data_IF_658275340102
#
_entry.id   IF_658275340102
#
_cell.length_a   1.000
_cell.length_b   1.000
_cell.length_c   1.000
_cell.angle_alpha   90.00
_cell.angle_beta   90.00
_cell.angle_gamma   90.00
#
_symmetry.space_group_name_H-M   'P 1'
#
loop_
_entity.id
_entity.type
_entity.pdbx_description
1 polymer ?
#
# COMPACT_ATOMS: atom_id res chain seq x y z
N UNK A 1 5.71 3.83 11.12
CA UNK A 1 7.21 3.99 10.07
C UNK A 1 7.24 2.75 9.41
N UNK A 2 7.35 2.48 7.94
CA UNK A 2 7.80 1.50 7.58
C UNK A 2 9.55 1.79 7.06
N UNK A 3 9.99 1.07 7.83
CA UNK A 3 11.68 1.48 7.78
C UNK A 3 12.35 0.54 6.80
N UNK A 4 12.41 1.70 5.73
CA UNK A 4 12.74 0.86 4.27
C UNK A 4 11.94 1.38 2.89
N UNK A 5 12.49 1.27 1.47
CA UNK A 5 11.91 1.21 0.36
C UNK A 5 10.98 -0.16 0.25
N UNK A 6 10.08 0.38 -0.10
CA UNK A 6 8.60 -0.95 -0.16
C UNK A 6 9.17 -2.15 -1.32
N UNK A 7 8.65 -3.15 -1.09
CA UNK A 7 8.81 -4.37 -1.66
C UNK A 7 8.24 -4.44 -2.94
N UNK A 8 6.46 -3.88 -3.09
CA UNK A 8 6.29 -3.32 -3.98
C UNK A 8 5.33 -2.50 -4.02
N UNK A 9 4.76 -1.83 -5.14
CA UNK A 9 3.85 -0.62 -5.11
C UNK A 9 2.75 -0.59 -6.29
N UNK A 10 1.64 -0.56 -5.63
CA UNK A 10 0.75 -0.65 -6.86
C UNK A 10 0.35 0.43 -6.91
N UNK A 11 0.13 1.68 -8.13
CA UNK A 11 -0.63 2.98 -8.21
C UNK A 11 -1.48 3.07 -8.89
N UNK A 12 -2.68 3.76 -8.70
CA UNK A 12 -4.54 4.02 -9.53
C UNK A 12 -4.06 5.39 -9.26
N UNK A 13 -4.19 5.74 -10.91
CA UNK A 13 -4.99 7.14 -10.96
C UNK A 13 -6.58 7.74 -11.40
N UNK A 14 -6.73 8.53 -10.72
CA UNK A 14 -8.15 8.52 -10.27
C UNK A 14 -9.06 7.27 -9.78
N UNK A 15 -8.69 7.17 -8.51
CA UNK A 15 -9.18 5.94 -7.85
C UNK A 15 -10.41 5.96 -7.16
N UNK A 16 -11.33 5.29 -7.95
CA UNK A 16 -12.93 5.50 -7.15
C UNK A 16 -12.92 4.45 -5.74
N UNK A 17 -13.34 5.45 -4.83
CA UNK A 17 -13.80 4.81 -3.51
C UNK A 17 -15.09 3.90 -3.35
N UNK A 18 -15.64 3.18 -2.77
CA UNK A 18 -14.79 1.95 -1.86
C UNK A 18 -14.00 1.38 -3.01
N UNK A 19 -12.33 0.95 -3.20
CA UNK A 19 -11.82 0.21 -4.08
C UNK A 19 -11.50 -0.86 -3.65
N UNK A 20 -11.65 -1.92 -4.42
CA UNK A 20 -10.82 -3.66 -3.94
C UNK A 20 -9.69 -4.04 -4.79
N UNK A 21 -8.77 -4.35 -4.68
CA UNK A 21 -7.39 -5.19 -5.25
C UNK A 21 -6.78 -6.26 -4.90
N UNK A 22 -6.61 -6.80 -5.45
CA UNK A 22 -5.22 -7.51 -4.98
C UNK A 22 -3.93 -7.34 -5.52
N UNK A 23 -3.04 -7.38 -4.47
CA UNK A 23 -1.62 -7.35 -4.91
C UNK A 23 -1.16 -8.81 -5.05
N UNK A 24 0.03 -8.71 -5.93
CA UNK A 24 0.59 -10.12 -6.54
C UNK A 24 2.07 -9.73 -7.01
N UNK A 25 2.78 -10.73 -7.55
CA UNK A 25 4.20 -10.50 -7.60
C UNK A 25 4.35 -9.53 -8.28
N UNK A 26 3.05 -9.29 -9.31
CA UNK A 26 4.06 -8.44 -10.43
C UNK A 26 3.60 -7.33 -10.06
N UNK A 27 3.21 -6.83 -8.57
CA UNK A 27 3.10 -5.51 -7.89
C UNK A 27 4.91 -5.35 -7.70
N UNK A 28 5.60 -5.98 -7.29
CA UNK A 28 6.87 -6.39 -6.46
C UNK A 28 7.92 -5.85 -7.31
N UNK A 29 8.91 -4.61 -7.14
CA UNK A 29 9.80 -3.29 -7.69
C UNK A 29 10.63 -4.17 -7.90
N UNK A 30 10.93 -5.73 -6.94
CA UNK A 30 12.42 -6.28 -7.92
C UNK A 30 12.11 -8.01 -7.86
N UNK A 31 12.76 -8.35 -8.99
CA UNK A 31 12.21 -10.00 -9.04
C UNK A 31 12.83 -10.88 -7.78
N UNK A 32 13.71 -10.85 -7.86
CA UNK A 32 14.71 -11.21 -6.74
C UNK A 32 13.68 -11.17 -5.15
N UNK A 33 12.77 -10.49 -4.79
CA UNK A 33 12.21 -9.93 -3.93
C UNK A 33 10.65 -9.69 -3.86
N UNK A 34 10.55 -10.38 -4.04
CA UNK A 34 8.88 -10.77 -4.27
C UNK A 34 8.06 -10.54 -3.11
N UNK A 35 6.82 -9.90 -3.06
CA UNK A 35 5.56 -10.22 -2.16
C UNK A 35 5.38 -11.41 -1.36
N UNK A 36 4.71 -12.12 -2.37
CA UNK A 36 4.69 -13.98 -2.22
C UNK A 36 5.93 -14.36 -1.75
N UNK A 37 7.21 -13.96 -1.70
CA UNK A 37 8.39 -14.56 -0.78
C UNK A 37 8.35 -14.39 0.52
N UNK A 38 7.64 -13.10 1.33
CA UNK A 38 7.58 -12.82 2.65
C UNK A 38 6.29 -13.63 3.26
N UNK A 39 6.25 -13.99 4.44
CA UNK A 39 4.89 -14.66 5.64
C UNK A 39 4.24 -13.63 6.37
N UNK A 40 4.71 -12.20 6.36
CA UNK A 40 4.40 -11.36 6.68
C UNK A 40 4.42 -10.16 5.97
N UNK A 41 3.87 -9.35 5.68
CA UNK A 41 3.77 -7.86 5.40
C UNK A 41 3.48 -7.16 5.97
N UNK A 42 3.58 -5.61 5.71
CA UNK A 42 3.44 -4.60 6.17
C UNK A 42 2.68 -3.86 5.01
N UNK A 43 1.46 -3.55 5.25
CA UNK A 43 0.48 -2.37 4.25
C UNK A 43 0.57 -1.05 4.43
N UNK A 44 0.19 -0.21 3.75
CA UNK A 44 -0.14 0.92 3.87
C UNK A 44 -0.63 1.67 2.66
N UNK A 45 -1.98 2.46 2.61
CA UNK A 45 -2.19 2.94 1.28
C UNK A 45 -2.29 4.72 1.49
N UNK A 46 -1.70 5.37 0.60
CA UNK A 46 -1.89 6.96 0.59
C UNK A 46 -2.79 7.43 -0.54
N UNK A 47 -3.59 8.11 -0.47
CA UNK A 47 -4.37 8.98 -1.73
C UNK A 47 -3.18 9.99 -1.84
N UNK A 48 -2.45 10.86 -3.07
CA UNK A 48 -2.40 12.07 -2.86
C UNK A 48 -3.19 13.15 -3.62
N UNK A 49 -3.38 13.78 -3.57
CA UNK A 49 -4.46 15.20 -3.93
C UNK A 49 -3.59 16.17 -5.25
N UNK A 50 -1.85 16.32 -5.14
CA UNK A 50 -1.09 16.78 -6.18
C UNK A 50 -0.46 15.59 -7.09
N UNK A 51 -0.97 14.26 -7.33
CA UNK A 51 -0.82 13.58 -8.13
C UNK A 51 1.19 12.97 -7.64
N UNK A 52 1.71 13.23 -7.11
CA UNK A 52 3.07 13.12 -6.66
C UNK A 52 3.25 11.74 -6.02
N UNK A 53 4.79 11.43 -6.65
CA UNK A 53 5.11 10.19 -5.76
C UNK A 53 5.59 10.14 -4.01
N UNK A 54 5.65 11.48 -3.97
CA UNK A 54 6.41 11.56 -2.68
C UNK A 54 5.20 12.16 -1.70
N UNK A 55 5.33 11.69 -0.52
CA UNK A 55 3.78 12.17 0.68
C UNK A 55 4.26 13.88 0.69
N UNK A 56 3.11 13.96 0.48
CA UNK A 56 3.35 15.73 0.65
C UNK A 56 1.80 16.59 1.10
N UNK A 57 1.56 17.42 1.66
CA UNK A 57 0.73 18.28 3.30
C UNK A 57 -0.33 17.89 2.32
N UNK A 58 -1.50 17.29 3.05
CA UNK A 58 -2.93 16.86 2.04
C UNK A 58 -3.51 16.37 1.40
N UNK A 59 -2.64 15.32 1.43
CA UNK A 59 -2.68 13.49 1.44
C UNK A 59 -3.26 13.03 2.01
N UNK A 60 -3.97 12.40 1.86
CA UNK A 60 -4.46 11.09 2.78
C UNK A 60 -4.11 9.67 3.01
N UNK A 61 -3.42 9.22 4.13
CA UNK A 61 -2.85 7.78 4.32
C UNK A 61 -3.99 7.21 5.19
N UNK A 62 -3.61 5.82 5.24
CA UNK A 62 -3.89 4.86 6.22
C UNK A 62 -3.11 4.79 7.17
N UNK A 63 -3.64 4.12 8.66
CA UNK A 63 -2.30 3.39 9.13
C UNK A 63 -2.07 2.26 8.81
N UNK A 64 -0.60 1.98 9.09
CA UNK A 64 -0.16 0.61 8.26
C UNK A 64 -0.17 -0.48 9.03
N UNK A 65 -0.81 -1.57 8.38
CA UNK A 65 -1.85 -2.99 8.73
C UNK A 65 -0.63 -3.79 8.23
N UNK A 66 -0.17 -4.98 9.53
CA UNK A 66 0.53 -5.98 9.58
C UNK A 66 -0.05 -7.05 8.92
N UNK A 67 -0.26 -8.13 8.31
CA UNK A 67 -1.11 -8.62 6.98
C UNK A 67 -0.08 -9.97 7.10
N UNK A 68 -0.46 -11.00 7.41
CA UNK A 68 0.29 -12.69 7.30
C UNK A 68 -0.34 -13.22 6.22
N UNK A 69 0.45 -13.74 4.67
CA UNK A 69 -0.14 -13.45 3.41
C UNK A 69 -1.06 -15.24 3.60
N UNK A 70 -0.65 -15.92 4.23
CA UNK A 70 -1.54 -17.11 4.85
C UNK A 70 -3.46 -16.88 5.53
N UNK A 71 -3.33 -15.70 5.59
CA UNK A 71 -4.64 -15.63 6.39
C UNK A 71 -5.67 -15.52 5.34
N UNK A 72 -6.90 -15.80 5.55
CA UNK A 72 -8.04 -15.48 4.44
C UNK A 72 -8.64 -14.44 4.39
N UNK A 73 -9.46 -13.82 3.83
CA UNK A 73 -10.22 -12.74 3.33
C UNK A 73 -9.39 -11.47 3.34
N UNK A 74 -10.15 -10.08 2.77
CA UNK A 74 -9.40 -8.93 2.35
C UNK A 74 -8.81 -8.41 3.60
N UNK A 75 -7.93 -7.43 3.64
CA UNK A 75 -7.24 -6.52 4.49
C UNK A 75 -8.00 -4.98 4.55
N UNK A 76 -9.23 -4.60 4.94
CA UNK A 76 -9.25 -3.48 5.18
C UNK A 76 -8.58 -1.99 5.35
N UNK A 77 -8.38 -1.10 4.67
CA UNK A 77 -7.39 0.39 4.76
C UNK A 77 -8.32 1.23 4.92
N UNK A 78 -8.12 2.09 5.60
CA UNK A 78 -9.03 3.24 6.10
C UNK A 78 -8.16 4.45 6.20
N UNK A 79 -8.44 5.37 4.64
CA UNK A 79 -7.61 7.14 4.70
C UNK A 79 -7.85 8.11 5.90
N UNK A 80 -7.65 8.00 6.83
CA UNK A 80 -8.33 8.46 7.61
C UNK A 80 -6.97 9.35 8.54
N UNK A 81 -5.55 9.24 7.94
CA UNK A 81 -4.54 9.96 8.43
C UNK A 81 -4.42 11.18 7.46
N UNK A 82 -4.59 12.57 7.50
CA UNK A 82 -3.98 13.44 6.86
C UNK A 82 -2.50 14.19 7.18
N UNK A 83 -1.53 13.97 5.95
CA UNK A 83 -0.23 14.37 5.99
C UNK A 83 -0.13 15.35 6.05
N UNK A 84 1.10 15.86 7.43
CA UNK A 84 1.14 17.74 7.01
C UNK A 84 2.13 17.99 6.36
#
# INVERSE_FOLDING_TARGET
>A
MAVGPPIGVRRIEGPQLPLELTLTDQDSMMKERRISFESEIQIQARLSLSGSVMAGPGDWQSAPVTVRLDADGPVGLTLDQRVE
#
